data_IF_365723014942
#
_entry.id   IF_365723014942
#
_cell.length_a   1.000
_cell.length_b   1.000
_cell.length_c   1.000
_cell.angle_alpha   90.00
_cell.angle_beta   90.00
_cell.angle_gamma   90.00
#
_symmetry.space_group_name_H-M   'P 1'
#
loop_
_entity.id
_entity.type
_entity.pdbx_description
1 polymer ?
#
# COMPACT_ATOMS: atom_id res chain seq x y z
N UNK A 1 59.17 28.29 12.40
CA UNK A 1 59.74 28.70 11.33
C UNK A 1 59.37 27.56 9.72
N UNK A 2 59.22 28.04 8.99
CA UNK A 2 57.57 27.64 8.10
C UNK A 2 56.34 28.20 7.81
N UNK A 3 56.27 29.41 7.70
CA UNK A 3 56.17 30.04 5.59
C UNK A 3 54.38 29.33 5.62
N UNK A 4 53.62 30.35 5.47
CA UNK A 4 53.56 31.16 4.29
C UNK A 4 52.22 30.96 3.22
N UNK A 5 51.36 31.21 2.82
CA UNK A 5 50.51 32.19 2.82
C UNK A 5 49.35 32.21 2.17
N UNK A 6 48.06 32.80 2.46
CA UNK A 6 46.66 33.22 1.65
C UNK A 6 46.64 33.48 0.26
N UNK A 7 45.67 33.39 0.07
CA UNK A 7 45.20 33.80 -1.38
C UNK A 7 43.67 33.72 -1.13
N UNK A 8 42.85 34.69 -1.18
CA UNK A 8 42.54 35.90 -1.98
C UNK A 8 41.26 36.39 -1.80
N UNK A 9 40.19 37.09 -1.25
CA UNK A 9 39.07 37.75 -0.95
C UNK A 9 39.31 38.93 -1.73
N UNK A 10 38.29 39.17 -3.23
CA UNK A 10 37.92 40.56 -3.35
C UNK A 10 37.19 40.07 -4.81
N UNK A 11 35.95 40.53 -5.28
CA UNK A 11 35.04 41.81 -5.17
C UNK A 11 34.11 41.91 -6.20
N UNK A 12 32.75 42.58 -6.13
CA UNK A 12 31.84 43.73 -6.96
C UNK A 12 31.16 42.44 -7.62
N UNK A 13 29.82 43.14 -7.74
CA UNK A 13 28.66 43.84 -7.22
C UNK A 13 27.94 44.08 -8.81
N UNK A 14 26.64 44.54 -8.26
CA UNK A 14 25.66 45.40 -9.45
C UNK A 14 25.13 44.82 -11.00
N UNK A 15 24.04 44.84 -10.92
CA UNK A 15 23.00 44.94 -11.63
C UNK A 15 21.63 44.91 -11.08
N UNK A 16 21.21 46.06 -10.60
CA UNK A 16 19.44 45.88 -10.40
C UNK A 16 18.88 46.98 -11.72
N UNK A 17 18.03 46.28 -12.09
CA UNK A 17 16.70 47.07 -13.10
C UNK A 17 15.12 46.56 -12.75
N UNK A 18 14.64 46.94 -12.05
CA UNK A 18 13.12 46.44 -12.10
C UNK A 18 12.28 46.41 -13.47
N UNK A 19 11.27 45.72 -13.31
CA UNK A 19 9.79 46.81 -13.98
C UNK A 19 8.49 46.46 -13.97
N UNK A 20 8.00 46.25 -13.04
CA UNK A 20 6.61 45.90 -12.75
C UNK A 20 5.28 45.63 -14.11
N UNK A 21 5.00 44.37 -13.65
CA UNK A 21 3.42 44.46 -14.59
C UNK A 21 2.37 43.47 -14.04
N UNK A 22 1.65 44.29 -13.15
CA UNK A 22 0.17 43.92 -12.54
C UNK A 22 -0.78 44.20 -13.32
N UNK A 23 -1.02 42.94 -14.24
CA UNK A 23 -2.88 43.21 -14.69
C UNK A 23 -3.85 41.79 -14.27
N UNK A 24 -5.29 42.20 -13.68
CA UNK A 24 -6.16 40.89 -12.91
C UNK A 24 -7.10 40.01 -13.85
N UNK A 25 -7.24 39.15 -13.07
CA UNK A 25 -8.23 38.62 -13.25
C UNK A 25 -9.64 38.01 -14.14
N UNK A 26 -9.71 36.46 -14.28
CA UNK A 26 -11.12 36.22 -13.78
C UNK A 26 -11.14 34.58 -13.55
N UNK A 27 -11.29 34.28 -12.02
CA UNK A 27 -12.67 33.37 -11.54
C UNK A 27 -13.02 32.10 -12.50
N UNK A 28 -13.05 31.25 -11.64
CA UNK A 28 -13.67 30.12 -11.52
C UNK A 28 -13.18 29.03 -9.98
N UNK A 29 -14.33 29.81 -9.15
CA UNK A 29 -13.95 28.90 -7.73
C UNK A 29 -15.08 27.77 -7.66
N UNK A 30 -13.78 26.82 -7.23
CA UNK A 30 -14.12 25.30 -7.07
C UNK A 30 -14.38 25.85 -5.49
N UNK A 31 -15.28 25.51 -4.97
CA UNK A 31 -15.51 25.66 -3.61
C UNK A 31 -14.70 24.36 -2.80
N UNK A 32 -13.41 24.91 -2.22
CA UNK A 32 -12.91 24.30 -1.00
C UNK A 32 -13.70 24.21 -0.02
N UNK A 33 -14.30 23.50 1.06
CA UNK A 33 -14.90 22.83 2.37
C UNK A 33 -13.67 23.56 3.18
N UNK A 34 -13.27 24.33 4.32
CA UNK A 34 -12.46 24.08 5.48
C UNK A 34 -12.27 22.90 6.16
N UNK A 35 -10.98 22.33 6.26
CA UNK A 35 -10.70 21.18 7.20
C UNK A 35 -10.64 22.17 8.65
N UNK A 36 -11.41 22.02 9.41
CA UNK A 36 -12.33 22.45 10.34
C UNK A 36 -11.88 20.87 11.22
N UNK A 37 -11.44 20.51 12.35
CA UNK A 37 -11.53 19.59 12.81
C UNK A 37 -12.88 19.20 14.09
N UNK A 38 -14.00 18.35 13.41
CA UNK A 38 -14.47 17.83 14.22
C UNK A 38 -14.62 17.26 15.31
N UNK A 39 -13.98 17.35 16.26
CA UNK A 39 -14.00 16.72 17.97
C UNK A 39 -15.28 16.10 18.34
N UNK A 40 -15.34 14.86 18.86
CA UNK A 40 -16.71 14.28 19.59
C UNK A 40 -16.75 15.14 20.89
N UNK A 41 -18.38 15.05 21.73
CA UNK A 41 -18.27 15.62 22.75
C UNK A 41 -17.15 15.52 23.70
N UNK A 42 -15.97 14.24 23.57
CA UNK A 42 -15.24 13.78 23.76
C UNK A 42 -13.73 14.26 24.00
N UNK A 43 -13.85 15.05 22.70
CA UNK A 43 -12.66 15.75 22.58
C UNK A 43 -11.17 14.54 21.66
N UNK A 44 -11.99 13.98 21.56
CA UNK A 44 -11.32 12.81 20.49
C UNK A 44 -11.19 13.75 18.94
N UNK A 45 -10.66 13.35 18.06
CA UNK A 45 -10.23 14.23 16.80
C UNK A 45 -11.13 12.49 15.72
N UNK A 46 -12.20 12.88 15.77
CA UNK A 46 -12.92 11.90 14.63
C UNK A 46 -11.83 12.00 13.47
N UNK A 47 -11.91 10.68 12.78
CA UNK A 47 -11.44 10.14 11.65
C UNK A 47 -12.56 10.88 10.57
N UNK A 48 -12.26 11.60 9.30
CA UNK A 48 -13.03 12.18 8.64
C UNK A 48 -13.66 11.21 7.65
N UNK A 49 -13.18 10.09 7.81
CA UNK A 49 -13.94 8.86 7.22
C UNK A 49 -14.94 8.18 8.03
N UNK A 50 -15.55 7.99 8.80
CA UNK A 50 -16.05 7.92 9.74
C UNK A 50 -17.52 8.97 9.34
N UNK A 51 -17.58 10.41 8.52
CA UNK A 51 -18.66 11.16 8.51
C UNK A 51 -19.49 10.72 7.24
N UNK A 52 -20.67 10.98 7.72
CA UNK A 52 -21.35 10.99 6.27
C UNK A 52 -21.30 11.87 5.42
N UNK A 53 -21.07 12.27 4.43
CA UNK A 53 -20.78 13.30 3.16
C UNK A 53 -21.65 14.08 3.43
N UNK A 54 -23.29 13.44 3.79
CA UNK A 54 -24.84 13.91 2.84
C UNK A 54 -24.92 15.06 4.85
N UNK A 55 -24.86 14.31 5.61
CA UNK A 55 -25.26 14.68 7.25
C UNK A 55 -24.08 14.94 7.45
N UNK A 56 -22.65 15.09 7.88
CA UNK A 56 -21.41 15.50 8.01
C UNK A 56 -21.92 14.99 9.84
N UNK A 57 -22.56 13.98 9.73
CA UNK A 57 -22.79 13.26 11.31
C UNK A 57 -21.65 11.67 10.95
N UNK A 58 -20.77 11.29 11.76
CA UNK A 58 -20.86 9.82 12.34
C UNK A 58 -21.83 9.13 11.48
N UNK A 59 -21.61 8.25 10.70
CA UNK A 59 -22.42 6.95 10.38
C UNK A 59 -22.84 6.20 11.37
N UNK A 60 -24.15 5.71 11.61
CA UNK A 60 -24.37 4.48 12.05
C UNK A 60 -24.92 3.08 11.55
N UNK A 61 -24.85 3.85 10.49
CA UNK A 61 -25.42 2.37 9.12
C UNK A 61 -24.21 2.76 7.58
N UNK A 62 -23.36 3.14 7.78
CA UNK A 62 -22.27 2.87 6.28
C UNK A 62 -22.76 2.16 5.34
N UNK A 63 -23.10 2.84 4.67
CA UNK A 63 -23.75 1.64 3.14
C UNK A 63 -22.94 2.27 1.93
N UNK A 64 -22.54 1.79 0.58
CA UNK A 64 -21.54 2.26 -0.34
C UNK A 64 -23.17 2.27 -1.36
N UNK A 65 -22.52 3.28 -2.17
CA UNK A 65 -23.68 3.84 -3.23
C UNK A 65 -22.97 3.30 -4.49
N UNK A 66 -23.50 3.46 -5.73
CA UNK A 66 -22.85 3.08 -7.00
C UNK A 66 -21.89 4.28 -7.77
N UNK A 67 -21.78 5.16 -6.89
CA UNK A 67 -20.69 6.44 -7.17
C UNK A 67 -19.16 5.73 -6.50
N UNK A 68 -19.07 4.45 -5.58
CA UNK A 68 -18.27 3.71 -4.91
C UNK A 68 -17.70 4.54 -3.46
N UNK A 69 -18.98 5.92 -3.03
CA UNK A 69 -18.96 6.24 -1.61
C UNK A 69 -19.55 5.82 -0.68
N UNK A 70 -18.95 6.07 0.48
CA UNK A 70 -19.87 5.30 1.62
C UNK A 70 -20.74 6.56 2.16
N UNK A 71 -22.27 6.53 2.70
CA UNK A 71 -22.89 7.03 3.24
C UNK A 71 -23.78 6.44 4.34
N UNK A 72 -24.31 7.68 4.99
CA UNK A 72 -25.19 7.16 6.01
C UNK A 72 -26.85 6.11 5.26
N UNK A 73 -27.18 5.12 6.03
CA UNK A 73 -28.11 4.31 5.22
C UNK A 73 -29.09 5.64 4.28
N UNK A 74 -29.50 5.74 5.94
CA UNK A 74 -31.07 6.80 5.54
C UNK A 74 -31.30 7.67 4.70
N UNK A 75 -29.86 8.50 4.88
CA UNK A 75 -29.36 9.35 4.24
C UNK A 75 -29.33 9.34 2.43
N UNK A 76 -28.22 8.55 2.18
CA UNK A 76 -28.75 7.98 0.70
C UNK A 76 -29.66 7.35 -0.16
N UNK A 77 -30.45 6.53 1.16
CA UNK A 77 -31.61 5.87 0.55
C UNK A 77 -32.84 6.79 0.11
N UNK A 78 -32.88 8.21 0.81
CA UNK A 78 -33.68 9.12 0.96
C UNK A 78 -33.11 10.17 -0.38
N UNK A 79 -31.87 10.35 -0.54
CA UNK A 79 -31.26 11.30 -1.66
C UNK A 79 -31.87 10.77 -3.37
N UNK A 80 -31.62 9.18 -3.14
CA UNK A 80 -31.69 8.52 -4.24
C UNK A 80 -33.65 8.39 -4.72
N UNK A 81 -33.87 7.85 -3.60
CA UNK A 81 -35.70 8.09 -3.61
C UNK A 81 -36.11 9.68 -3.99
N UNK A 82 -35.63 10.35 -3.44
CA UNK A 82 -36.32 11.43 -3.71
C UNK A 82 -36.33 12.37 -5.00
N UNK A 83 -35.18 12.28 -6.01
CA UNK A 83 -35.16 12.40 -7.52
C UNK A 83 -35.60 12.29 -8.19
N UNK A 84 -35.84 12.21 -9.53
CA UNK A 84 -35.95 11.12 -10.84
C UNK A 84 -34.51 10.88 -11.43
N UNK A 85 -33.59 11.72 -11.33
CA UNK A 85 -32.62 11.67 -11.68
C UNK A 85 -31.14 11.95 -10.12
N UNK A 86 -31.13 11.02 -9.52
CA UNK A 86 -30.37 11.34 -8.53
C UNK A 86 -28.92 11.27 -8.61
N UNK A 87 -28.34 12.64 -8.11
CA UNK A 87 -26.59 12.76 -8.38
C UNK A 87 -26.17 12.53 -7.03
N UNK A 88 -24.92 12.30 -7.35
CA UNK A 88 -23.94 11.56 -6.15
C UNK A 88 -23.51 13.68 -5.28
N UNK A 89 -23.27 13.17 -4.48
CA UNK A 89 -23.08 14.48 -3.35
C UNK A 89 -21.64 14.78 -3.86
N UNK A 90 -21.03 14.04 -3.94
CA UNK A 90 -19.36 14.26 -4.01
C UNK A 90 -18.89 14.59 -5.51
N UNK A 91 -19.39 13.97 -6.16
CA UNK A 91 -18.91 13.76 -7.80
C UNK A 91 -19.51 14.51 -8.41
N UNK A 92 -21.13 14.90 -8.26
CA UNK A 92 -22.15 15.89 -9.08
C UNK A 92 -22.71 14.84 -10.13
N UNK A 93 -22.31 13.69 -10.27
CA UNK A 93 -22.20 12.58 -11.17
C UNK A 93 -23.87 12.09 -11.14
N UNK A 94 -24.93 11.59 -12.33
CA UNK A 94 -25.92 10.36 -11.82
C UNK A 94 -25.38 8.87 -11.34
N UNK A 95 -25.75 8.37 -10.54
CA UNK A 95 -25.59 7.57 -10.01
C UNK A 95 -26.24 6.29 -10.88
N UNK A 96 -25.06 5.57 -11.69
CA UNK A 96 -25.12 4.31 -12.50
C UNK A 96 -25.93 2.76 -11.86
N UNK A 97 -26.44 3.03 -10.43
CA UNK A 97 -27.65 2.02 -10.03
C UNK A 97 -28.35 2.85 -8.37
N UNK A 98 -29.91 2.47 -8.56
CA UNK A 98 -30.41 3.15 -6.97
C UNK A 98 -29.66 1.99 -5.85
N UNK A 99 -29.30 0.97 -5.99
CA UNK A 99 -28.73 -0.07 -5.33
C UNK A 99 -27.33 0.92 -3.70
N UNK A 100 -27.77 0.17 -2.49
CA UNK A 100 -26.66 0.71 -1.98
C UNK A 100 -26.64 -0.96 -1.27
N UNK A 101 -25.19 -0.76 -0.57
CA UNK A 101 -24.37 -2.14 -0.42
C UNK A 101 -23.79 -1.94 1.07
N UNK A 102 -23.84 -2.62 2.03
CA UNK A 102 -23.76 -2.30 3.52
C UNK A 102 -22.02 -2.17 3.85
N UNK A 103 -21.78 -1.75 3.97
CA UNK A 103 -19.95 -1.16 4.22
C UNK A 103 -20.15 -1.83 5.74
N UNK A 104 -19.84 -2.76 5.96
CA UNK A 104 -20.04 -4.01 6.99
C UNK A 104 -18.50 -3.67 7.70
N UNK A 105 -17.45 -3.58 6.86
CA UNK A 105 -16.38 -3.25 7.59
C UNK A 105 -15.94 -1.14 8.30
N UNK A 106 -16.28 -0.78 7.96
CA UNK A 106 -16.85 0.66 8.62
C UNK A 106 -17.93 0.69 9.40
N UNK A 107 -18.90 0.04 9.23
CA UNK A 107 -19.44 -0.23 10.41
C UNK A 107 -18.53 -0.79 11.71
N UNK A 108 -18.07 -1.64 11.48
CA UNK A 108 -17.35 -2.45 12.37
C UNK A 108 -16.26 -1.66 13.30
N UNK A 109 -15.77 -0.47 12.30
CA UNK A 109 -14.60 0.77 12.97
C UNK A 109 -15.28 1.62 13.62
N UNK A 110 -16.93 1.98 13.11
CA UNK A 110 -17.31 3.10 13.94
C UNK A 110 -17.90 2.14 14.98
N UNK A 111 -18.50 1.33 15.45
CA UNK A 111 -18.91 0.11 16.06
C UNK A 111 -17.66 0.32 17.39
N UNK A 112 -16.10 0.23 17.22
CA UNK A 112 -15.12 -0.19 17.65
C UNK A 112 -14.92 1.44 18.30
N UNK A 113 -14.99 2.58 17.78
CA UNK A 113 -14.63 4.02 18.11
C UNK A 113 -15.47 4.47 18.90
N UNK A 114 -16.80 4.18 18.79
CA UNK A 114 -18.00 4.65 19.81
C UNK A 114 -18.73 3.80 20.80
N UNK A 115 -18.50 3.21 21.48
CA UNK A 115 -18.86 2.30 22.41
C UNK A 115 -20.74 2.29 22.71
N UNK A 116 -20.94 3.94 22.63
CA UNK A 116 -21.98 3.99 22.82
C UNK A 116 -23.66 4.31 21.79
N UNK A 117 -22.87 3.87 20.67
CA UNK A 117 -24.39 3.09 20.18
C UNK A 117 -24.59 1.53 20.29
N UNK A 118 -24.36 1.26 21.29
CA UNK A 118 -24.94 -0.36 21.60
C UNK A 118 -26.26 -0.01 22.28
N UNK A 119 -27.25 -0.15 21.62
CA UNK A 119 -28.92 0.01 22.02
C UNK A 119 -29.55 0.39 20.94
N UNK A 120 -30.20 -0.27 19.78
CA UNK A 120 -31.51 -0.54 19.15
C UNK A 120 -31.20 -1.85 18.10
N UNK A 121 -32.01 -3.17 18.34
CA UNK A 121 -31.91 -4.69 17.79
C UNK A 121 -32.76 -4.07 16.65
N UNK A 122 -32.02 -3.83 15.23
CA UNK A 122 -33.29 -4.32 13.81
C UNK A 122 -32.86 -5.93 14.06
N UNK A 123 -33.65 -6.45 14.20
CA UNK A 123 -34.44 -7.89 14.03
C UNK A 123 -34.08 -7.87 12.17
N UNK A 124 -33.34 -8.54 11.21
CA UNK A 124 -34.21 -10.02 10.28
C UNK A 124 -32.61 -10.64 10.07
N UNK A 125 -32.61 -11.98 10.44
CA UNK A 125 -31.24 -13.27 10.14
C UNK A 125 -31.87 -13.28 8.75
N UNK A 126 -31.24 -14.21 7.89
CA UNK A 126 -30.89 -14.12 6.44
C UNK A 126 -32.10 -16.00 6.06
N UNK A 127 -32.68 -15.93 4.93
CA UNK A 127 -32.66 -17.06 4.54
C UNK A 127 -31.67 -17.70 3.56
N UNK A 128 -31.21 -19.24 4.00
CA UNK A 128 -30.61 -19.83 3.00
C UNK A 128 -31.03 -20.63 2.05
N UNK A 129 -30.71 -20.73 0.54
CA UNK A 129 -30.77 -22.18 0.31
C UNK A 129 -29.51 -22.20 -1.11
N UNK A 130 -29.11 -23.02 -0.81
CA UNK A 130 -27.75 -23.23 -2.50
C UNK A 130 -28.71 -24.64 -2.94
N UNK A 131 -28.15 -25.20 -4.11
CA UNK A 131 -27.20 -25.02 -5.32
C UNK A 131 -27.58 -25.49 -6.82
N UNK A 132 -27.33 -25.15 -7.97
CA UNK A 132 -27.38 -26.68 -9.02
C UNK A 132 -26.30 -26.02 -9.62
N UNK A 133 -25.72 -27.22 -10.56
CA UNK A 133 -24.64 -27.38 -11.71
C UNK A 133 -25.14 -27.87 -12.63
N UNK A 134 -24.43 -27.48 -13.85
CA UNK A 134 -24.83 -28.46 -15.18
C UNK A 134 -23.49 -27.68 -16.11
N UNK A 135 -22.87 -28.96 -16.73
CA UNK A 135 -21.69 -28.23 -17.86
C UNK A 135 -22.16 -28.29 -19.16
N UNK A 136 -21.13 -28.42 -20.12
CA UNK A 136 -20.94 -28.67 -20.96
C UNK A 136 -19.65 -27.99 -21.98
N UNK A 137 -18.42 -29.18 -22.59
CA UNK A 137 -17.54 -28.53 -23.37
C UNK A 137 -17.74 -28.33 -24.65
N UNK A 138 -16.56 -27.73 -25.31
CA UNK A 138 -15.52 -28.62 -26.34
C UNK A 138 -15.10 -26.77 -27.01
N UNK A 139 -13.74 -27.82 -27.19
CA UNK A 139 -12.78 -27.36 -28.11
C UNK A 139 -11.89 -26.06 -28.95
N UNK A 140 -10.67 -26.32 -29.01
CA UNK A 140 -9.25 -26.19 -29.59
C UNK A 140 -8.82 -24.56 -29.78
N UNK A 141 -7.73 -24.58 -29.80
CA UNK A 141 -6.77 -23.74 -30.30
C UNK A 141 -5.37 -23.20 -29.63
N UNK A 142 -4.37 -23.99 -30.13
CA UNK A 142 -2.86 -23.29 -29.64
C UNK A 142 -2.78 -21.90 -30.83
N UNK A 143 -2.66 -20.80 -30.16
CA UNK A 143 -2.21 -19.81 -30.11
C UNK A 143 -2.43 -18.79 -29.76
N UNK A 144 -2.99 -18.76 -28.23
CA UNK A 144 -3.84 -17.91 -27.45
C UNK A 144 -3.18 -17.19 -26.13
N UNK A 145 -2.13 -18.11 -25.97
CA UNK A 145 -1.75 -18.13 -24.99
C UNK A 145 -0.72 -17.14 -24.02
N UNK A 146 -0.37 -16.61 -24.50
CA UNK A 146 0.45 -15.56 -24.10
C UNK A 146 -0.89 -13.95 -23.82
N UNK A 147 -1.20 -13.51 -24.73
CA UNK A 147 -2.35 -12.71 -24.73
C UNK A 147 -3.46 -12.84 -23.65
N UNK A 148 -4.32 -14.61 -23.68
CA UNK A 148 -4.92 -15.19 -22.51
C UNK A 148 -4.67 -14.34 -21.03
N UNK A 149 -3.24 -15.25 -20.72
CA UNK A 149 -2.56 -15.04 -19.40
C UNK A 149 -2.61 -13.45 -19.07
N UNK A 150 -2.58 -12.69 -20.00
CA UNK A 150 -2.43 -11.07 -19.99
C UNK A 150 -4.05 -10.75 -19.36
N UNK A 151 -5.00 -11.00 -19.97
CA UNK A 151 -6.35 -11.19 -19.73
C UNK A 151 -6.99 -11.59 -18.41
N UNK A 152 -6.20 -12.39 -18.12
CA UNK A 152 -6.64 -13.54 -17.15
C UNK A 152 -6.57 -12.87 -15.62
N UNK A 153 -5.57 -12.32 -15.49
CA UNK A 153 -4.99 -11.16 -14.82
C UNK A 153 -5.19 -9.90 -13.93
N UNK A 154 -6.57 -9.64 -14.96
CA UNK A 154 -7.52 -8.39 -14.82
C UNK A 154 -8.55 -8.79 -14.23
N UNK A 155 -9.08 -9.91 -13.69
CA UNK A 155 -10.47 -10.82 -13.22
C UNK A 155 -10.06 -11.08 -11.91
N UNK A 156 -9.27 -11.30 -11.36
CA UNK A 156 -8.81 -11.73 -10.13
C UNK A 156 -10.18 -11.04 -9.13
N UNK A 157 -11.03 -11.27 -8.28
CA UNK A 157 -11.79 -10.92 -7.35
C UNK A 157 -10.96 -10.10 -6.09
N UNK A 158 -11.31 -9.20 -5.85
CA UNK A 158 -10.59 -7.83 -5.02
C UNK A 158 -11.14 -9.12 -3.77
N UNK A 159 -9.94 -9.14 -2.82
CA UNK A 159 -10.34 -9.78 -1.51
C UNK A 159 -10.71 -8.67 -0.71
N UNK A 160 -11.38 -9.22 0.28
CA UNK A 160 -11.72 -8.47 1.31
C UNK A 160 -11.15 -7.72 2.16
N UNK A 161 -10.19 -8.07 2.26
CA UNK A 161 -8.57 -7.00 2.73
C UNK A 161 -8.12 -6.23 2.29
N UNK A 162 -8.57 -6.10 0.82
CA UNK A 162 -8.24 -5.01 -0.39
C UNK A 162 -9.20 -4.29 -0.51
N UNK A 163 -10.34 -3.82 0.25
CA UNK A 163 -11.72 -3.38 0.11
C UNK A 163 -11.19 -1.84 0.54
N UNK A 164 -11.37 -1.04 -0.15
CA UNK A 164 -11.18 0.56 -0.14
C UNK A 164 -9.45 0.70 -0.20
N UNK A 165 -8.68 -0.53 -0.65
CA UNK A 165 -7.28 -0.25 -1.31
C UNK A 165 -7.48 -0.78 -3.02
N UNK A 166 -8.39 -0.26 -3.41
CA UNK A 166 -8.41 -1.30 -4.58
C UNK A 166 -7.45 -0.98 -5.87
N UNK A 167 -7.13 0.47 -5.75
CA UNK A 167 -6.44 0.77 -6.93
C UNK A 167 -4.49 0.12 -6.41
N UNK A 168 -4.60 0.24 -4.85
CA UNK A 168 -2.85 -0.61 -4.46
C UNK A 168 -3.22 -1.84 -4.93
N UNK A 169 -4.13 -2.45 -4.58
CA UNK A 169 -3.93 -4.31 -5.04
C UNK A 169 -4.05 -4.52 -6.35
N UNK A 170 -4.54 -3.70 -7.05
CA UNK A 170 -4.63 -3.86 -8.66
C UNK A 170 -3.47 -3.23 -9.06
N UNK A 171 -2.77 -2.58 -8.45
CA UNK A 171 -1.19 -1.91 -9.11
C UNK A 171 -0.25 -2.72 -8.74
N UNK A 172 -0.52 -3.12 -7.49
CA UNK A 172 0.36 -4.60 -7.14
C UNK A 172 0.11 -6.19 -7.89
N UNK A 173 -1.34 -6.22 -8.21
CA UNK A 173 -1.70 -7.32 -9.03
C UNK A 173 -0.79 -7.34 -10.72
N UNK A 174 -0.77 -5.93 -11.08
CA UNK A 174 0.38 -5.49 -12.64
C UNK A 174 1.97 -5.56 -12.14
N UNK A 175 1.72 -5.66 -10.74
CA UNK A 175 3.51 -5.53 -10.69
C UNK A 175 4.42 -7.07 -11.34
N UNK A 176 5.54 -6.71 -11.26
CA UNK A 176 6.73 -7.86 -11.27
C UNK A 176 7.67 -7.97 -10.85
N UNK A 177 8.04 -8.80 -10.54
CA UNK A 177 9.56 -8.85 -9.51
C UNK A 177 10.78 -9.53 -10.61
N UNK A 178 11.38 -8.14 -11.30
CA UNK A 178 12.47 -8.58 -12.49
C UNK A 178 13.72 -9.04 -11.80
N UNK A 179 13.99 -10.34 -12.34
CA UNK A 179 15.70 -10.73 -11.89
C UNK A 179 16.47 -10.50 -13.29
N UNK A 180 17.78 -9.85 -13.19
CA UNK A 180 18.61 -9.79 -14.09
C UNK A 180 19.85 -10.37 -13.90
N UNK A 181 19.84 -10.96 -14.40
CA UNK A 181 21.93 -11.64 -13.71
C UNK A 181 22.72 -10.81 -14.07
N UNK A 182 22.70 -10.32 -15.64
CA UNK A 182 23.50 -9.06 -15.72
C UNK A 182 23.20 -7.91 -15.31
N UNK A 183 24.21 -6.96 -14.73
CA UNK A 183 24.24 -5.60 -14.12
C UNK A 183 23.73 -4.77 -15.34
N UNK A 184 22.62 -4.10 -15.41
CA UNK A 184 22.10 -3.16 -16.84
C UNK A 184 22.02 -3.99 -17.93
N UNK A 185 21.70 -5.21 -18.18
CA UNK A 185 21.12 -5.97 -19.41
C UNK A 185 19.96 -6.64 -19.25
N UNK A 186 19.26 -6.95 -20.38
CA UNK A 186 17.73 -7.86 -19.85
C UNK A 186 18.21 -9.25 -20.07
N UNK A 187 19.66 -9.64 -20.78
CA UNK A 187 19.94 -10.75 -21.72
C UNK A 187 20.03 -11.83 -20.50
N UNK A 188 19.01 -12.71 -20.04
CA UNK A 188 18.97 -14.08 -19.64
C UNK A 188 17.95 -13.29 -18.50
N UNK A 189 17.13 -12.21 -18.42
CA UNK A 189 16.20 -11.78 -17.21
C UNK A 189 14.90 -12.34 -17.21
N UNK A 190 14.65 -12.65 -16.06
CA UNK A 190 13.19 -13.62 -15.68
C UNK A 190 12.43 -12.56 -14.97
N UNK A 191 11.25 -12.64 -15.58
CA UNK A 191 10.44 -11.86 -14.61
C UNK A 191 9.42 -13.00 -14.07
N UNK A 192 9.01 -12.25 -12.73
CA UNK A 192 7.92 -13.39 -11.94
C UNK A 192 6.60 -12.29 -11.24
N UNK A 193 5.78 -12.30 -12.31
CA UNK A 193 4.90 -11.64 -11.74
C UNK A 193 4.37 -11.76 -10.57
N UNK A 194 3.87 -10.97 -10.16
CA UNK A 194 2.74 -10.73 -8.46
C UNK A 194 1.30 -11.66 -8.82
N UNK A 195 0.80 -11.63 -9.99
CA UNK A 195 -0.33 -12.00 -10.14
C UNK A 195 -0.18 -13.53 -10.38
N UNK A 196 0.94 -14.21 -10.47
CA UNK A 196 1.39 -15.57 -10.63
C UNK A 196 1.37 -16.26 -9.51
N UNK A 197 1.57 -15.34 -8.11
CA UNK A 197 1.35 -15.95 -7.25
C UNK A 197 -0.13 -16.37 -6.52
N UNK A 198 0.13 -17.65 -5.96
CA UNK A 198 -1.54 -18.24 -5.25
C UNK A 198 -2.27 -17.38 -4.44
N UNK A 199 -1.32 -16.56 -3.70
CA UNK A 199 -1.80 -15.23 -2.76
C UNK A 199 -0.98 -13.99 -3.11
N UNK A 200 -1.38 -13.09 -4.26
CA UNK A 200 -0.36 -11.59 -4.30
C UNK A 200 0.02 -11.25 -3.10
N UNK A 201 -1.17 -11.36 -1.58
CA UNK A 201 -0.66 -10.53 -0.80
C UNK A 201 -0.08 -11.43 0.73
N UNK A 202 0.52 -13.16 0.31
CA UNK A 202 0.84 -13.50 0.91
C UNK A 202 1.50 -14.89 0.26
N UNK A 203 2.04 -14.93 -0.45
CA UNK A 203 2.96 -15.29 -1.29
C UNK A 203 3.94 -15.34 -1.62
N UNK A 204 5.25 -16.33 -1.90
CA UNK A 204 6.48 -16.61 -1.87
C UNK A 204 6.64 -17.19 -3.42
N UNK A 205 8.04 -16.43 -4.43
CA UNK A 205 8.23 -16.14 -5.14
C UNK A 205 8.59 -17.46 -5.45
N UNK A 206 9.07 -18.36 -6.59
CA UNK A 206 9.69 -19.43 -6.83
C UNK A 206 11.08 -18.84 -7.88
N UNK A 207 12.06 -18.80 -7.06
CA UNK A 207 13.25 -18.44 -7.69
C UNK A 207 14.30 -19.37 -8.44
N UNK A 208 13.68 -20.54 -8.44
CA UNK A 208 14.47 -22.02 -8.66
C UNK A 208 14.93 -21.38 -9.96
N UNK A 209 14.46 -20.10 -11.13
CA UNK A 209 14.90 -20.01 -12.31
C UNK A 209 16.32 -18.81 -12.07
N UNK A 210 16.17 -18.44 -11.23
CA UNK A 210 17.26 -17.02 -10.85
C UNK A 210 18.68 -17.28 -10.34
N UNK A 211 18.97 -18.29 -10.90
CA UNK A 211 20.63 -18.86 -10.75
C UNK A 211 20.81 -19.50 -9.24
N UNK A 212 21.82 -19.07 -8.37
CA UNK A 212 21.40 -19.73 -6.84
C UNK A 212 21.12 -18.86 -5.69
N UNK A 213 20.21 -17.56 -6.14
CA UNK A 213 19.37 -16.90 -5.30
C UNK A 213 18.68 -17.59 -4.43
N UNK A 214 17.87 -18.68 -5.08
CA UNK A 214 16.90 -19.02 -3.79
C UNK A 214 17.66 -20.10 -2.33
N UNK A 215 19.34 -20.68 -2.90
CA UNK A 215 19.24 -21.13 -1.99
C UNK A 215 19.80 -19.45 -0.72
N UNK A 216 20.07 -18.46 -0.98
CA UNK A 216 20.31 -17.54 -0.25
C UNK A 216 19.44 -16.30 0.29
N UNK A 217 17.67 -16.94 -0.58
CA UNK A 217 16.89 -15.58 -0.96
C UNK A 217 15.60 -16.45 -0.31
N UNK A 218 14.93 -15.60 0.19
CA UNK A 218 13.09 -16.06 0.27
C UNK A 218 12.56 -14.30 -0.12
N UNK A 219 11.73 -14.00 -1.30
CA UNK A 219 11.33 -13.15 -1.41
C UNK A 219 9.95 -13.75 -1.49
N UNK A 220 9.33 -12.61 -0.81
CA UNK A 220 7.63 -13.08 -0.48
C UNK A 220 6.95 -11.63 -0.41
N UNK A 221 5.54 -11.67 -0.83
CA UNK A 221 4.48 -10.88 -0.56
C UNK A 221 3.90 -11.11 0.61
N UNK A 222 3.01 -9.90 1.40
CA UNK A 222 2.85 -9.62 2.42
C UNK A 222 3.81 -9.47 3.45
N UNK A 223 3.78 -9.74 5.12
CA UNK A 223 4.54 -9.82 6.16
C UNK A 223 5.34 -11.45 6.72
N UNK A 224 6.11 -11.08 7.44
CA UNK A 224 6.45 -12.07 8.43
C UNK A 224 5.75 -12.13 9.54
N UNK A 225 5.21 -13.46 9.70
CA UNK A 225 3.84 -13.95 10.75
C UNK A 225 4.82 -14.72 11.61
N UNK A 226 6.03 -15.57 11.25
CA UNK A 226 6.58 -16.31 12.13
C UNK A 226 7.65 -16.74 11.35
N UNK A 227 8.67 -17.51 12.04
CA UNK A 227 9.91 -18.20 11.55
C UNK A 227 9.77 -19.40 10.75
N UNK A 228 9.99 -19.13 9.38
CA UNK A 228 9.97 -20.37 8.48
C UNK A 228 11.04 -21.78 8.73
N UNK A 229 11.16 -22.63 8.81
CA UNK A 229 12.24 -23.39 8.63
C UNK A 229 12.90 -23.98 7.59
N UNK A 230 12.99 -23.88 6.67
CA UNK A 230 12.99 -23.60 5.21
C UNK A 230 14.30 -22.67 4.89
N UNK A 231 13.47 -21.30 6.20
CA UNK A 231 14.05 -19.84 5.57
C UNK A 231 15.05 -19.71 6.68
N UNK A 232 15.85 -21.03 7.75
CA UNK A 232 16.59 -20.68 8.61
C UNK A 232 17.85 -20.09 8.27
N UNK A 233 18.29 -20.12 6.84
CA UNK A 233 20.39 -19.82 6.99
C UNK A 233 19.56 -18.57 5.63
N UNK A 234 18.55 -18.11 5.02
CA UNK A 234 18.12 -17.50 4.19
C UNK A 234 18.06 -15.63 4.47
N UNK A 235 18.25 -14.86 3.91
CA UNK A 235 17.41 -13.43 4.04
C UNK A 235 16.28 -13.45 3.37
N UNK A 236 15.18 -13.04 4.28
CA UNK A 236 13.54 -12.97 3.67
C UNK A 236 14.02 -11.77 3.28
N UNK A 237 12.81 -11.54 2.00
CA UNK A 237 12.36 -10.03 2.26
C UNK A 237 11.28 -9.87 1.57
N UNK A 238 10.48 -9.35 2.30
CA UNK A 238 8.82 -8.95 2.18
C UNK A 238 8.58 -7.87 1.06
N UNK A 239 7.77 -8.06 0.29
CA UNK A 239 7.14 -7.26 -0.27
C UNK A 239 5.31 -6.50 0.64
N UNK A 240 5.47 -5.50 1.24
CA UNK A 240 4.29 -5.54 2.08
C UNK A 240 3.12 -4.61 1.89
N UNK A 241 2.45 -4.36 0.76
CA UNK A 241 1.56 -3.51 1.03
C UNK A 241 1.01 -2.84 2.28
N UNK A 242 0.98 -1.67 2.39
CA UNK A 242 0.89 -1.08 3.74
C UNK A 242 -0.65 -1.41 4.58
N UNK A 243 -1.54 -1.70 3.79
CA UNK A 243 -3.17 -2.11 3.70
C UNK A 243 -3.04 -3.56 4.55
N UNK A 244 -2.51 -4.38 4.18
CA UNK A 244 -1.91 -5.81 4.95
C UNK A 244 -1.37 -5.35 6.13
N UNK A 245 -0.14 -4.54 6.60
CA UNK A 245 0.04 -4.51 7.76
C UNK A 245 -1.21 -3.54 8.67
N UNK A 246 -1.97 -2.37 7.96
CA UNK A 246 -2.52 -1.80 9.10
C UNK A 246 -3.95 -2.56 9.36
N UNK A 247 -4.18 -3.92 8.38
CA UNK A 247 -5.74 -4.54 8.90
C UNK A 247 -5.06 -5.49 9.62
N UNK A 248 -3.76 -6.01 10.21
CA UNK A 248 -2.85 -7.09 10.50
C UNK A 248 -3.45 -7.10 12.37
N UNK A 249 -3.69 -8.61 12.52
CA UNK A 249 -4.06 -8.46 14.20
C UNK A 249 -2.74 -8.41 14.61
N UNK A 250 -2.53 -7.16 15.61
CA UNK A 250 -1.63 -6.80 16.39
C UNK A 250 -0.65 -7.93 17.15
N UNK A 251 -1.44 -9.34 17.44
CA UNK A 251 -0.62 -10.14 17.77
C UNK A 251 0.40 -11.01 16.38
N UNK A 252 0.05 -10.19 15.70
CA UNK A 252 1.47 -10.72 14.44
C UNK A 252 2.09 -10.16 13.76
N UNK A 253 0.99 -8.45 13.89
CA UNK A 253 2.01 -7.02 13.15
C UNK A 253 2.54 -6.38 13.89
N UNK A 254 2.47 -6.99 15.36
CA UNK A 254 2.87 -5.74 16.73
C UNK A 254 4.39 -5.18 16.49
N UNK A 255 4.91 -6.27 15.47
CA UNK A 255 6.94 -5.90 15.43
C UNK A 255 6.70 -4.93 14.44
N UNK A 256 5.37 -3.86 13.68
CA UNK A 256 5.88 -2.95 12.77
C UNK A 256 5.33 -1.72 13.11
N UNK A 257 4.80 -1.91 14.64
CA UNK A 257 4.29 -0.59 15.66
C UNK A 257 5.50 0.41 15.77
N UNK A 258 6.50 0.29 15.52
CA UNK A 258 7.00 1.55 15.30
C UNK A 258 7.08 1.70 13.83
N UNK A 259 7.61 0.69 12.81
CA UNK A 259 7.36 1.54 11.33
C UNK A 259 6.34 2.13 11.25
N UNK A 260 5.31 1.59 11.34
CA UNK A 260 4.05 2.31 10.59
C UNK A 260 3.53 3.50 11.71
N UNK A 261 4.24 3.84 12.59
CA UNK A 261 3.99 5.68 13.08
C UNK A 261 4.66 6.64 12.23
N UNK A 262 6.34 6.14 11.66
CA UNK A 262 6.81 6.94 10.27
C UNK A 262 6.36 6.38 8.84
N UNK A 263 5.95 5.41 8.79
CA UNK A 263 5.13 5.15 7.43
C UNK A 263 4.27 6.11 6.57
N UNK A 264 4.50 6.65 5.61
CA UNK A 264 3.70 7.88 5.40
C UNK A 264 2.17 7.26 4.32
N UNK A 265 1.46 7.56 4.45
CA UNK A 265 -0.18 6.93 3.78
C UNK A 265 0.49 7.02 2.15
N UNK A 266 1.23 7.99 2.00
CA UNK A 266 1.41 7.80 0.46
C UNK A 266 2.29 6.66 -0.24
N UNK A 267 2.87 6.19 0.86
CA UNK A 267 3.60 5.18 0.61
C UNK A 267 3.16 3.96 0.61
N UNK A 268 2.64 2.74 -0.25
CA UNK A 268 1.80 2.19 -0.50
C UNK A 268 2.30 0.95 -0.28
N UNK A 269 3.58 0.55 -0.48
CA UNK A 269 4.33 -0.57 0.04
C UNK A 269 5.52 -0.59 0.35
N UNK A 270 5.75 -1.40 1.44
CA UNK A 270 7.13 -1.38 2.32
C UNK A 270 7.76 -2.47 1.43
N UNK A 271 9.29 -2.21 2.02
CA UNK A 271 10.17 -3.46 1.59
C UNK A 271 10.70 -3.79 2.91
N UNK A 272 10.85 -5.14 3.34
CA UNK A 272 11.36 -5.57 4.71
C UNK A 272 12.62 -6.61 4.38
N UNK A 273 13.64 -6.50 4.95
CA UNK A 273 14.67 -7.61 4.91
C UNK A 273 14.98 -8.20 6.37
N UNK A 274 15.03 -9.26 6.70
CA UNK A 274 15.05 -9.97 8.07
C UNK A 274 15.85 -11.14 7.47
N UNK A 275 16.59 -11.46 8.52
CA UNK A 275 17.46 -13.17 8.32
C UNK A 275 16.15 -13.85 9.19
N UNK A 276 16.03 -15.23 8.21
CA UNK A 276 14.99 -15.86 8.20
C UNK A 276 15.55 -17.25 9.83
N UNK A 277 17.03 -16.86 10.01
CA UNK A 277 17.20 -17.55 11.63
C UNK A 277 16.97 -16.37 13.07
N UNK A 278 16.38 -15.38 12.49
CA UNK A 278 16.14 -14.56 13.15
C UNK A 278 14.85 -14.93 14.64
N UNK A 279 14.76 -14.61 15.83
CA UNK A 279 14.19 -15.21 16.56
C UNK A 279 13.41 -13.98 17.07
N UNK A 280 13.35 -12.83 16.85
CA UNK A 280 12.86 -11.73 17.06
C UNK A 280 12.23 -11.33 15.78
N UNK A 281 10.80 -10.70 15.43
CA UNK A 281 10.20 -10.38 14.54
C UNK A 281 10.50 -8.72 13.96
N UNK A 282 10.80 -8.38 15.10
CA UNK A 282 11.47 -6.77 15.26
C UNK A 282 12.95 -6.29 14.66
N UNK A 283 13.40 -7.71 14.32
CA UNK A 283 14.93 -7.24 13.70
C UNK A 283 14.83 -7.58 12.20
N UNK A 284 14.74 -6.15 11.65
CA UNK A 284 14.58 -5.76 10.50
C UNK A 284 15.19 -4.27 9.43
N UNK A 285 15.58 -5.16 8.60
CA UNK A 285 15.58 -3.19 7.84
C UNK A 285 14.83 -3.10 6.98
N UNK A 286 14.38 -1.99 6.88
CA UNK A 286 13.06 -1.41 6.23
C UNK A 286 13.18 -0.59 4.85
N UNK A 287 12.18 -0.13 4.08
CA UNK A 287 12.37 1.30 2.97
C UNK A 287 10.61 1.31 2.99
N UNK A 288 9.96 2.27 3.44
CA UNK A 288 8.97 2.42 3.67
C UNK A 288 8.18 3.61 3.06
N UNK A 289 9.30 4.76 2.42
CA UNK A 289 9.37 5.87 2.32
C UNK A 289 9.16 6.06 0.34
N UNK A 290 9.04 4.56 -0.13
CA UNK A 290 9.29 5.08 -1.29
C UNK A 290 7.53 5.04 -1.84
N UNK A 291 7.32 6.10 -3.04
CA UNK A 291 6.11 5.39 -4.07
C UNK A 291 6.42 4.67 -5.09
N UNK A 292 5.35 3.99 -5.77
CA UNK A 292 5.67 3.17 -6.64
C UNK A 292 6.65 3.09 -7.97
N UNK A 293 6.39 4.34 -7.93
CA UNK A 293 7.86 4.75 -9.26
C UNK A 293 9.19 4.83 -8.68
N UNK A 294 9.53 5.10 -7.29
CA UNK A 294 10.50 5.28 -6.76
C UNK A 294 10.91 3.60 -6.18
N UNK A 295 10.14 2.80 -6.13
CA UNK A 295 10.08 1.26 -5.93
C UNK A 295 10.61 0.69 -7.39
N UNK A 296 10.32 1.69 -8.52
CA UNK A 296 10.42 0.84 -9.70
C UNK A 296 12.12 1.47 -10.20
N UNK A 297 12.45 2.36 -9.76
CA UNK A 297 13.65 3.00 -9.91
C UNK A 297 15.12 2.41 -10.02
N UNK A 298 14.98 2.04 -8.61
CA UNK A 298 16.27 0.78 -8.04
C UNK A 298 16.33 -0.61 -7.94
N UNK A 299 17.11 -1.28 -7.51
CA UNK A 299 17.62 -2.40 -7.18
C UNK A 299 16.91 -2.61 -5.91
N UNK A 300 16.87 -3.93 -5.50
CA UNK A 300 16.40 -4.34 -3.96
C UNK A 300 17.78 -3.87 -2.99
N UNK A 301 19.23 -4.25 -3.89
CA UNK A 301 20.05 -3.59 -3.24
C UNK A 301 20.63 -2.22 -2.70
N UNK A 302 20.04 -1.14 -3.69
CA UNK A 302 19.92 0.26 -3.31
C UNK A 302 19.30 0.31 -2.48
N UNK A 303 17.95 0.11 -2.43
CA UNK A 303 17.08 0.31 -1.46
C UNK A 303 17.53 -0.08 0.44
N UNK A 304 18.21 -1.05 0.28
CA UNK A 304 18.57 -2.30 1.15
C UNK A 304 19.73 -1.28 2.11
N UNK A 305 20.32 -0.87 1.42
CA UNK A 305 21.17 0.36 1.46
C UNK A 305 21.06 1.58 1.84
N UNK A 306 19.99 1.94 1.46
CA UNK A 306 19.19 3.14 1.60
C UNK A 306 19.17 3.32 3.25
N UNK A 307 17.98 2.10 3.49
CA UNK A 307 17.51 1.16 4.49
C UNK A 307 18.59 1.49 5.74
N UNK A 308 19.74 0.94 5.37
CA UNK A 308 20.36 0.56 6.44
C UNK A 308 21.42 1.83 6.87
N UNK A 309 21.66 2.60 5.67
CA UNK A 309 22.32 4.32 6.06
C UNK A 309 21.57 4.71 7.29
N UNK A 310 20.25 4.83 6.97
CA UNK A 310 19.24 5.95 7.59
C UNK A 310 19.30 5.17 9.53
N UNK A 311 19.51 4.19 9.62
CA UNK A 311 19.89 3.80 11.01
C UNK A 311 20.71 3.97 11.61
N UNK A 312 22.06 4.00 10.59
CA UNK A 312 23.13 4.73 11.33
C UNK A 312 23.31 5.83 11.75
N UNK A 313 22.24 6.95 11.25
CA UNK A 313 22.57 8.72 10.92
C UNK A 313 21.59 9.07 12.68
N UNK A 314 20.56 8.09 12.82
CA UNK A 314 19.74 8.53 13.93
C UNK A 314 20.22 8.64 15.21
N UNK A 315 21.33 8.23 15.49
CA UNK A 315 22.38 8.20 16.48
C UNK A 315 22.09 7.16 17.73
N UNK A 316 21.30 5.87 17.25
CA UNK A 316 21.38 4.64 17.90
C UNK A 316 22.66 3.56 17.87
N UNK A 317 23.34 4.17 17.63
CA UNK A 317 24.77 4.16 16.44
C UNK A 317 26.09 3.24 17.52
N UNK A 318 26.08 2.82 17.98
CA UNK A 318 26.89 1.79 18.46
C UNK A 318 26.42 0.55 19.32
N UNK A 319 25.41 0.37 20.20
CA UNK A 319 24.81 -0.72 20.69
C UNK A 319 24.22 -1.75 18.89
N UNK A 320 23.84 -1.01 18.36
CA UNK A 320 22.89 -1.67 16.99
C UNK A 320 23.95 -2.13 15.54
N UNK A 321 25.06 -1.72 15.63
CA UNK A 321 26.85 -1.81 15.06
C UNK A 321 27.46 -3.18 15.60
N UNK A 322 26.99 -3.47 16.45
CA UNK A 322 27.92 -4.51 17.52
C UNK A 322 27.36 -5.65 17.22
N UNK A 323 25.88 -5.20 17.60
CA UNK A 323 24.86 -6.76 17.50
C UNK A 323 23.94 -6.86 16.50
N UNK A 324 24.08 -6.13 15.58
CA UNK A 324 22.86 -6.74 14.47
C UNK A 324 24.21 -6.78 12.95
N UNK A 325 25.11 -7.28 13.01
CA UNK A 325 26.24 -8.22 11.89
C UNK A 325 25.66 -9.15 11.42
N UNK A 326 24.04 -9.71 11.11
CA UNK A 326 23.74 -10.02 9.81
C UNK A 326 24.30 -9.64 8.41
N UNK A 327 25.38 -9.65 8.11
CA UNK A 327 25.50 -9.60 7.05
C UNK A 327 25.16 -10.46 5.70
N UNK A 328 24.20 -10.61 4.98
CA UNK A 328 23.78 -11.34 4.04
C UNK A 328 25.44 -11.85 3.38
N UNK A 329 25.85 -12.97 3.48
CA UNK A 329 27.10 -13.68 3.04
C UNK A 329 26.77 -13.44 1.31
N UNK A 330 25.95 -12.76 0.61
CA UNK A 330 25.81 -12.52 -0.41
C UNK A 330 24.46 -11.43 -0.50
N UNK A 331 25.10 -10.24 -0.19
CA UNK A 331 24.62 -9.06 -0.71
C UNK A 331 23.87 -8.73 -2.12
N UNK A 332 25.06 -9.03 -3.02
CA UNK A 332 25.34 -8.39 -4.17
C UNK A 332 23.88 -9.40 -4.76
N UNK A 333 23.41 -10.22 -4.50
CA UNK A 333 22.22 -10.91 -4.91
C UNK A 333 21.03 -9.81 -4.95
N UNK A 334 20.95 -8.92 -3.83
CA UNK A 334 19.58 -8.28 -4.22
C UNK A 334 20.00 -7.75 -5.61
N UNK A 335 21.54 -7.14 -5.89
CA UNK A 335 21.50 -6.18 -7.04
C UNK A 335 20.94 -7.01 -8.54
N UNK A 336 20.33 -7.67 -7.96
CA UNK A 336 19.93 -8.86 -9.62
C UNK A 336 18.38 -8.48 -9.61
N UNK A 337 17.74 -7.94 -8.12
CA UNK A 337 16.27 -8.29 -8.08
C UNK A 337 15.83 -6.39 -8.26
N UNK A 338 14.90 -6.75 -8.38
CA UNK A 338 13.70 -5.03 -9.23
C UNK A 338 12.38 -5.18 -8.87
N UNK A 339 11.87 -4.37 -8.02
CA UNK A 339 10.23 -4.78 -8.28
C UNK A 339 9.86 -3.21 -9.27
N UNK A 340 8.85 -4.08 -10.03
CA UNK A 340 8.56 -2.46 -11.13
C UNK A 340 6.85 -2.90 -11.05
N UNK A 341 6.19 -1.86 -11.33
CA UNK A 341 4.74 -1.81 -11.08
C UNK A 341 4.50 -0.23 -12.07
#
# INVERSE_FOLDING_TARGET
>A
MKKITRYCLLTCAFVLMSHTCMAAASSSAAAEMPASAVSDDAGRPRRPACLCPITSKVMRDPVVASDGHTYERAAIVKLIGSSRDPKSPLTGLPFTSKDVFDNLALKRIIEEFNPRIQGEPSALEPLRTSPSAAAVENGKGEKDEEKAKISVVTHRPIPAIAHGYEEVYQRLLKGQLVYRPNKGSDIGMIVLPFASLENPLDGTFNLSQCGDAGQYLSIATGYRQGKKAENANKVEIWIAPRFVIDMAPATTAGHFKSIIREWPVRAPIGLFWTWGGADSLNIMDYSVFNSFEQLASETLNEKHKVANSTHETTGESLLHSLVYSWRCPKEEIFGHFQVSF
#
